data_IF_603481585084
#
_entry.id   IF_603481585084
#
_cell.length_a   1.000
_cell.length_b   1.000
_cell.length_c   1.000
_cell.angle_alpha   90.00
_cell.angle_beta   90.00
_cell.angle_gamma   90.00
#
_symmetry.space_group_name_H-M   'P 1'
#
loop_
_entity.id
_entity.type
_entity.pdbx_description
1 polymer ?
#
# COMPACT_ATOMS: atom_id res chain seq x y z
N UNK A 1 -37.55 -8.39 -50.09
CA UNK A 1 -36.18 -7.97 -50.66
C UNK A 1 -36.10 -6.71 -49.66
N UNK A 2 -35.36 -7.19 -48.50
CA UNK A 2 -34.83 -5.97 -47.48
C UNK A 2 -33.26 -6.20 -47.65
N UNK A 3 -32.32 -4.58 -48.31
CA UNK A 3 -31.41 -4.40 -48.28
C UNK A 3 -30.57 -4.60 -47.26
N UNK A 4 -29.35 -5.34 -47.18
CA UNK A 4 -28.55 -5.34 -46.23
C UNK A 4 -27.35 -3.98 -46.52
N UNK A 5 -27.58 -3.21 -45.01
CA UNK A 5 -26.69 -2.35 -45.00
C UNK A 5 -25.28 -3.25 -44.71
N UNK A 6 -24.16 -2.58 -45.48
CA UNK A 6 -22.62 -2.87 -44.74
C UNK A 6 -22.59 -2.63 -43.25
N UNK A 7 -21.97 -3.46 -42.55
CA UNK A 7 -20.95 -3.15 -41.22
C UNK A 7 -19.82 -2.36 -41.48
N UNK A 8 -19.31 -0.58 -41.52
CA UNK A 8 -18.68 -0.16 -41.50
C UNK A 8 -17.45 -1.30 -40.25
N UNK A 9 -16.18 -1.96 -40.51
CA UNK A 9 -15.39 -1.82 -39.59
C UNK A 9 -14.57 -0.41 -39.51
N UNK A 10 -15.09 -0.51 -38.37
CA UNK A 10 -13.91 0.95 -37.63
C UNK A 10 -13.12 0.69 -36.95
N UNK A 11 -11.41 0.95 -37.18
CA UNK A 11 -10.60 0.06 -36.63
C UNK A 11 -10.78 0.53 -34.91
N UNK A 12 -9.59 -0.53 -34.57
CA UNK A 12 -9.55 -0.75 -33.16
C UNK A 12 -8.38 -0.17 -33.13
N UNK A 13 -8.19 1.27 -32.48
CA UNK A 13 -7.69 2.17 -31.95
C UNK A 13 -7.70 2.63 -30.71
N UNK A 14 -8.40 2.25 -29.27
CA UNK A 14 -7.64 3.32 -28.32
C UNK A 14 -7.71 2.60 -27.66
N UNK A 15 -6.81 2.30 -27.13
CA UNK A 15 -6.18 1.46 -25.98
C UNK A 15 -6.64 3.40 -24.96
N UNK A 16 -7.34 3.60 -24.49
CA UNK A 16 -7.57 4.07 -23.26
C UNK A 16 -6.43 3.99 -22.14
N UNK A 17 -5.39 4.80 -22.36
CA UNK A 17 -4.38 4.23 -21.43
C UNK A 17 -5.18 4.31 -20.25
N UNK A 18 -4.90 3.24 -19.03
CA UNK A 18 -5.42 2.92 -17.70
C UNK A 18 -4.35 3.63 -17.16
N UNK A 19 -4.35 4.90 -17.07
CA UNK A 19 -3.27 5.61 -16.40
C UNK A 19 -4.03 4.84 -14.61
N UNK A 20 -3.46 4.20 -14.60
CA UNK A 20 -2.94 3.35 -13.50
C UNK A 20 -2.97 4.25 -12.38
N UNK A 21 -3.98 4.43 -11.61
CA UNK A 21 -4.55 4.87 -10.08
C UNK A 21 -4.64 3.18 -8.91
N UNK A 22 -2.81 3.03 -9.30
CA UNK A 22 -3.09 2.12 -8.78
C UNK A 22 -2.42 1.95 -7.85
N UNK A 23 -3.52 1.33 -6.44
CA UNK A 23 -2.75 1.49 -5.29
C UNK A 23 -1.68 0.32 -5.61
N UNK A 24 -0.79 0.35 -4.81
CA UNK A 24 0.61 -0.62 -4.37
C UNK A 24 0.95 -0.96 -3.56
N UNK A 25 0.83 -2.14 -2.60
CA UNK A 25 1.38 -2.75 -1.58
C UNK A 25 2.40 -2.87 -1.41
N UNK A 26 3.18 -2.27 -0.22
CA UNK A 26 5.01 -2.68 0.19
C UNK A 26 4.73 -3.47 1.44
N UNK A 27 5.56 -4.59 1.58
CA UNK A 27 5.96 -5.22 2.95
C UNK A 27 6.94 -4.31 3.45
N UNK A 28 7.07 -4.23 4.83
CA UNK A 28 7.67 -2.99 5.30
C UNK A 28 8.19 -3.43 6.65
N UNK A 29 9.13 -3.14 7.49
CA UNK A 29 10.24 -3.34 8.24
C UNK A 29 9.49 -2.06 9.54
N UNK A 30 9.03 -1.85 10.62
CA UNK A 30 8.53 -0.56 11.25
C UNK A 30 9.78 -1.00 12.69
N UNK A 31 10.06 0.34 13.07
CA UNK A 31 11.03 0.25 14.07
C UNK A 31 10.37 1.07 15.00
N UNK A 32 9.86 0.87 16.05
CA UNK A 32 8.57 1.51 16.94
C UNK A 32 9.41 1.74 18.24
N UNK A 33 9.10 2.96 19.12
CA UNK A 33 9.42 3.54 20.05
C UNK A 33 8.65 3.39 21.30
N UNK A 34 8.74 1.76 21.73
CA UNK A 34 8.40 0.98 23.41
C UNK A 34 9.45 1.13 23.74
N UNK A 35 9.64 0.92 25.20
CA UNK A 35 10.37 0.61 26.26
C UNK A 35 10.47 -1.18 26.14
N UNK A 36 11.19 -2.05 25.78
CA UNK A 36 12.34 -1.28 24.85
C UNK A 36 11.58 -1.29 23.56
N UNK A 37 13.00 -0.99 22.92
CA UNK A 37 12.43 -0.69 21.10
C UNK A 37 11.94 -2.03 20.42
N UNK A 38 10.82 -1.41 19.75
CA UNK A 38 10.19 -2.82 19.15
C UNK A 38 10.28 -2.89 17.32
N UNK A 39 10.46 -4.35 17.08
CA UNK A 39 9.93 -4.04 15.23
C UNK A 39 8.59 -5.12 14.96
N UNK A 40 8.11 -4.71 14.35
CA UNK A 40 7.01 -5.32 13.46
C UNK A 40 7.60 -5.18 11.90
N UNK A 41 7.11 -6.24 11.60
CA UNK A 41 6.78 -6.83 10.02
C UNK A 41 5.06 -6.17 10.01
N UNK A 42 4.87 -5.91 8.27
CA UNK A 42 3.81 -5.61 7.81
C UNK A 42 3.48 -5.55 6.28
N UNK A 43 2.40 -4.67 5.95
CA UNK A 43 1.73 -4.13 4.60
C UNK A 43 1.69 -2.87 4.77
N UNK A 44 2.00 -2.10 3.93
CA UNK A 44 1.58 -0.67 3.62
C UNK A 44 0.44 -0.76 2.42
N UNK A 45 -0.72 0.16 2.06
CA UNK A 45 -1.15 0.74 0.99
C UNK A 45 -0.36 1.79 0.93
N UNK A 46 0.11 2.37 -0.93
CA UNK A 46 0.16 3.44 -0.98
C UNK A 46 -0.79 3.91 -2.05
N UNK A 47 -0.78 4.85 -1.67
CA UNK A 47 -2.19 5.67 -2.94
C UNK A 47 -1.57 5.60 -4.45
N UNK A 48 -0.58 5.91 -5.18
CA UNK A 48 0.44 5.91 -6.07
C UNK A 48 1.44 4.81 -6.06
N UNK A 49 1.71 3.88 -7.47
CA UNK A 49 3.17 3.46 -7.68
C UNK A 49 4.48 4.45 -7.60
N UNK A 50 4.12 5.50 -7.56
CA UNK A 50 5.14 6.77 -7.90
C UNK A 50 5.54 7.09 -6.05
N UNK A 51 4.14 7.02 -5.36
CA UNK A 51 4.76 7.40 -3.79
C UNK A 51 5.48 6.65 -3.19
N UNK A 52 6.62 7.29 -2.50
CA UNK A 52 7.61 6.82 -1.79
C UNK A 52 7.08 6.83 -0.37
N UNK A 53 7.43 5.25 0.63
CA UNK A 53 7.14 5.70 1.58
C UNK A 53 7.56 6.37 2.62
N UNK A 54 8.42 7.67 2.41
CA UNK A 54 8.45 9.01 3.12
C UNK A 54 7.40 9.57 2.73
N UNK A 55 6.22 9.25 1.84
CA UNK A 55 5.46 10.41 1.38
C UNK A 55 4.36 9.83 2.38
N UNK A 56 4.53 8.46 2.95
CA UNK A 56 2.95 8.01 3.90
C UNK A 56 3.50 8.60 5.02
N UNK A 57 4.75 8.97 5.71
CA UNK A 57 5.12 8.93 7.19
C UNK A 57 4.64 10.63 7.33
N UNK A 58 5.12 11.49 5.89
CA UNK A 58 5.63 13.18 6.12
C UNK A 58 3.68 13.28 5.54
N UNK A 59 2.78 12.67 5.04
CA UNK A 59 1.24 12.77 4.56
C UNK A 59 0.76 13.78 6.54
N UNK A 60 -0.96 14.28 6.24
CA UNK A 60 -1.05 14.78 7.01
C UNK A 60 -1.94 14.00 8.06
N UNK A 61 -2.52 12.89 7.67
CA UNK A 61 -2.65 11.69 8.75
C UNK A 61 -2.01 11.25 9.82
N UNK A 62 -2.80 11.29 11.23
CA UNK A 62 -1.86 11.26 12.69
C UNK A 62 -1.35 9.76 12.01
N UNK A 63 -2.11 8.85 11.46
CA UNK A 63 -1.73 7.19 11.69
C UNK A 63 -1.27 6.68 10.74
N UNK A 64 -0.51 5.03 10.69
CA UNK A 64 -0.25 4.45 9.75
C UNK A 64 -1.12 3.19 9.83
N UNK A 65 -1.90 2.86 8.94
CA UNK A 65 -2.44 1.55 8.97
C UNK A 65 -1.66 0.58 8.39
N UNK A 66 -1.32 -0.58 9.06
CA UNK A 66 -0.56 -1.90 8.57
C UNK A 66 -1.10 -2.72 8.68
N UNK A 67 -1.46 -3.67 7.63
CA UNK A 67 -2.38 -4.60 7.47
C UNK A 67 -1.12 -6.49 7.31
N UNK A 68 -1.56 -7.61 7.50
CA UNK A 68 -0.69 -8.75 7.62
C UNK A 68 0.73 -8.58 8.87
N UNK A 69 0.25 -7.98 9.68
CA UNK A 69 1.43 -7.26 11.30
C UNK A 69 1.72 -9.14 11.66
N UNK A 70 3.07 -8.74 11.11
CA UNK A 70 3.77 -9.80 12.25
C UNK A 70 5.06 -9.78 13.06
N UNK A 71 5.12 -10.00 13.92
CA UNK A 71 6.12 -9.73 14.90
C UNK A 71 7.33 -10.71 15.30
N UNK A 72 8.57 -10.18 14.57
CA UNK A 72 9.83 -10.94 14.36
C UNK A 72 10.19 -11.74 15.74
N UNK A 73 10.73 -11.26 16.72
CA UNK A 73 10.66 -11.77 18.31
C UNK A 73 9.50 -12.65 18.76
N UNK A 74 8.46 -12.45 18.74
CA UNK A 74 7.21 -13.08 18.76
C UNK A 74 7.06 -12.56 20.61
N UNK A 75 6.85 -11.02 20.45
CA UNK A 75 6.79 -10.48 21.78
C UNK A 75 5.41 -10.19 22.06
N UNK A 76 4.44 -10.07 20.90
CA UNK A 76 2.93 -9.80 21.13
C UNK A 76 2.19 -11.05 20.02
N UNK A 77 2.51 -12.00 21.06
CA UNK A 77 1.61 -13.51 20.06
C UNK A 77 -0.05 -13.34 19.90
N UNK A 78 -0.16 -11.69 20.22
CA UNK A 78 -1.44 -10.98 20.53
C UNK A 78 -1.87 -9.62 19.71
N UNK A 79 -0.60 -9.53 18.77
CA UNK A 79 -1.24 -8.33 17.94
C UNK A 79 -1.79 -8.70 16.99
N UNK A 80 -3.28 -8.02 16.91
CA UNK A 80 -4.02 -8.12 15.59
C UNK A 80 -3.15 -8.13 14.35
N UNK A 81 -3.83 -8.84 13.51
CA UNK A 81 -3.46 -8.85 11.85
C UNK A 81 -3.49 -7.21 11.31
N UNK A 82 -3.85 -6.14 11.84
CA UNK A 82 -4.08 -5.26 11.71
C UNK A 82 -3.90 -3.93 12.60
N UNK A 83 -3.04 -3.36 12.36
CA UNK A 83 -2.59 -2.24 13.73
C UNK A 83 -2.70 -0.96 12.94
N UNK A 84 -3.33 0.07 13.56
CA UNK A 84 -3.34 1.38 13.52
C UNK A 84 -2.43 2.22 14.16
N UNK A 85 -1.06 2.63 13.76
CA UNK A 85 0.19 2.36 14.56
C UNK A 85 0.38 4.03 14.23
N UNK A 86 0.81 5.07 15.73
CA UNK A 86 0.88 6.40 15.56
C UNK A 86 2.24 6.80 15.22
N UNK A 87 2.37 7.70 13.94
CA UNK A 87 3.53 8.04 13.27
C UNK A 87 4.52 8.31 13.95
N UNK A 88 4.31 9.32 15.50
CA UNK A 88 5.03 9.65 16.48
C UNK A 88 5.77 8.64 16.89
N UNK A 89 5.37 7.09 17.16
CA UNK A 89 5.82 5.72 17.58
C UNK A 89 6.66 5.39 16.36
N UNK A 90 6.50 5.76 15.02
CA UNK A 90 7.35 5.21 13.97
C UNK A 90 8.79 6.00 14.18
N UNK A 91 9.77 5.13 14.24
CA UNK A 91 11.28 5.62 14.32
C UNK A 91 11.81 5.46 12.95
N UNK A 92 11.71 3.99 12.35
CA UNK A 92 12.07 4.38 11.23
C UNK A 92 10.98 3.27 9.97
N UNK A 93 10.92 3.06 8.97
CA UNK A 93 10.34 2.17 8.13
C UNK A 93 11.60 1.88 6.88
N UNK A 94 10.88 0.79 6.44
CA UNK A 94 12.18 0.09 5.56
C UNK A 94 11.23 -0.79 4.51
N UNK A 95 11.19 -0.39 3.30
CA UNK A 95 10.89 -1.76 2.88
C UNK A 95 11.56 -2.67 2.73
N UNK A 96 10.81 -4.13 2.87
CA UNK A 96 11.14 -5.17 2.76
C UNK A 96 10.94 -6.11 1.61
N UNK A 97 12.21 -6.95 0.96
CA UNK A 97 11.55 -7.30 -0.70
C UNK A 97 11.19 -8.87 0.04
#
# INVERSE_FOLDING_TARGET
>A
MEKNLPIKKGDNKMEKKGQGYGRITKKVRLFISLEPPRVIEGTVTIPSPRARLSDLLNDERSYLAIQDVTVPDGWLNLISNFVLLSKKEIKAIVEVD
#
